data_IF_447016807857
#
_entry.id   IF_447016807857
#
_cell.length_a   1.000
_cell.length_b   1.000
_cell.length_c   1.000
_cell.angle_alpha   90.00
_cell.angle_beta   90.00
_cell.angle_gamma   90.00
#
_symmetry.space_group_name_H-M   'P 1'
#
loop_
_entity.id
_entity.type
_entity.pdbx_description
1 polymer ?
#
# COMPACT_ATOMS: atom_id res chain seq x y z
N UNK A 1 96.29 38.56 -5.92
CA UNK A 1 96.21 39.74 -4.49
C UNK A 1 94.91 38.45 -3.74
N UNK A 2 95.10 38.50 -2.66
CA UNK A 2 94.18 37.79 -1.51
C UNK A 2 92.84 38.54 -1.35
N UNK A 3 91.72 37.49 -1.68
CA UNK A 3 90.71 38.15 -0.67
C UNK A 3 89.47 36.79 -0.14
N UNK A 4 90.39 35.84 0.79
CA UNK A 4 89.58 35.14 1.70
C UNK A 4 88.26 35.88 1.93
N UNK A 5 87.03 35.95 2.10
CA UNK A 5 86.03 35.70 3.52
C UNK A 5 84.81 34.32 3.48
N UNK A 6 84.69 33.59 4.20
CA UNK A 6 83.88 32.81 4.36
C UNK A 6 82.47 33.23 4.76
N UNK A 7 81.23 33.22 4.36
CA UNK A 7 80.27 33.03 4.78
C UNK A 7 79.66 31.96 4.83
N UNK A 8 79.09 31.11 5.83
CA UNK A 8 78.04 30.66 5.74
C UNK A 8 76.59 30.44 4.74
N UNK A 9 76.59 29.42 4.18
CA UNK A 9 75.33 28.25 3.74
C UNK A 9 74.49 27.79 4.83
N UNK A 10 73.51 28.73 5.92
CA UNK A 10 72.91 28.16 6.46
C UNK A 10 71.93 27.14 5.07
N UNK A 11 72.00 25.88 5.05
CA UNK A 11 70.89 24.65 4.33
C UNK A 11 69.63 24.70 5.39
N UNK A 12 68.64 24.94 5.28
CA UNK A 12 67.74 24.80 6.30
C UNK A 12 67.25 23.53 5.66
N UNK A 13 67.49 22.14 6.22
CA UNK A 13 67.06 20.88 5.12
C UNK A 13 65.68 21.32 6.27
N UNK A 14 64.85 21.89 5.52
CA UNK A 14 63.20 21.09 5.59
C UNK A 14 63.28 20.10 5.65
N UNK A 15 62.79 19.39 6.41
CA UNK A 15 62.29 17.52 6.85
C UNK A 15 61.10 18.04 6.61
N UNK A 16 60.27 17.73 5.53
CA UNK A 16 59.13 17.30 5.27
C UNK A 16 58.58 15.95 6.03
N UNK A 17 58.57 16.33 7.59
CA UNK A 17 58.14 15.09 8.11
C UNK A 17 56.75 15.07 6.63
N UNK A 18 56.78 14.22 6.43
CA UNK A 18 55.48 13.32 5.78
C UNK A 18 54.88 12.86 7.18
N UNK A 19 53.91 13.33 7.93
CA UNK A 19 53.39 12.97 9.01
C UNK A 19 52.08 11.89 8.77
N UNK A 20 52.42 10.66 8.68
CA UNK A 20 51.82 9.50 9.12
C UNK A 20 50.81 9.73 9.92
N UNK A 21 49.82 10.77 9.51
CA UNK A 21 48.89 10.17 10.96
C UNK A 21 47.75 9.21 10.72
N UNK A 22 48.03 8.99 11.70
CA UNK A 22 47.19 7.49 11.88
C UNK A 22 45.74 7.55 11.20
N UNK A 23 45.05 6.48 10.20
CA UNK A 23 44.01 6.62 9.67
C UNK A 23 43.47 5.90 10.88
N UNK A 24 42.32 7.16 10.96
CA UNK A 24 41.02 6.76 12.30
C UNK A 24 40.04 5.48 11.91
N UNK A 25 39.98 5.13 13.05
CA UNK A 25 39.75 3.42 13.31
C UNK A 25 38.27 3.49 12.99
N UNK A 26 37.70 2.44 11.75
CA UNK A 26 36.55 2.43 11.21
C UNK A 26 35.48 2.93 12.35
N UNK A 27 34.16 3.15 12.00
CA UNK A 27 33.04 3.04 13.34
C UNK A 27 31.99 2.01 13.01
N UNK A 28 32.01 0.96 13.29
CA UNK A 28 30.36 0.28 13.48
C UNK A 28 29.43 0.89 13.49
N UNK A 29 28.87 0.90 12.17
CA UNK A 29 27.24 1.29 12.22
C UNK A 29 26.31 0.51 12.06
N UNK A 30 25.34 0.24 13.05
CA UNK A 30 23.94 -0.49 12.76
C UNK A 30 22.99 -0.31 11.68
N UNK A 31 21.92 -1.04 11.04
CA UNK A 31 21.10 -1.10 11.08
C UNK A 31 20.27 -1.92 11.28
N UNK A 32 19.17 -1.20 11.97
CA UNK A 32 17.79 -2.05 12.36
C UNK A 32 16.75 -2.29 12.15
N UNK A 33 15.88 -3.24 11.48
CA UNK A 33 14.94 -2.97 11.35
C UNK A 33 13.65 -4.08 11.57
N UNK A 34 12.36 -4.13 10.30
CA UNK A 34 11.82 -5.74 10.16
C UNK A 34 11.06 -5.45 8.71
N UNK A 35 10.90 -6.52 8.64
CA UNK A 35 10.36 -6.51 7.18
C UNK A 35 8.82 -7.66 7.54
N UNK A 36 7.80 -7.46 6.57
CA UNK A 36 6.17 -7.35 6.88
C UNK A 36 5.52 -7.51 5.48
N UNK A 37 4.68 -8.32 5.58
CA UNK A 37 4.14 -8.41 4.45
C UNK A 37 3.08 -7.50 4.33
N UNK A 38 3.03 -6.27 3.05
CA UNK A 38 2.67 -5.12 2.61
C UNK A 38 0.93 -5.39 2.98
N UNK A 39 0.27 -6.68 2.31
CA UNK A 39 -1.24 -6.50 2.58
C UNK A 39 -1.63 -6.74 4.00
N UNK A 40 -1.31 -7.84 4.81
CA UNK A 40 -1.51 -8.32 5.92
C UNK A 40 -0.89 -7.74 7.06
N UNK A 41 0.30 -7.02 6.94
CA UNK A 41 1.19 -6.69 8.37
C UNK A 41 1.83 -7.67 8.96
N UNK A 42 1.83 -8.84 8.60
CA UNK A 42 2.58 -10.06 9.55
C UNK A 42 3.80 -9.88 9.13
N UNK A 43 4.55 -10.25 10.39
CA UNK A 43 6.04 -10.34 10.02
C UNK A 43 6.44 -11.51 9.26
N UNK A 44 7.74 -11.25 8.08
CA UNK A 44 8.10 -12.48 7.01
C UNK A 44 9.57 -12.60 7.74
N UNK A 45 9.42 -13.79 8.38
CA UNK A 45 10.97 -14.53 8.91
C UNK A 45 11.70 -14.98 7.55
N UNK A 46 12.99 -15.23 7.85
CA UNK A 46 13.91 -15.34 6.71
C UNK A 46 13.98 -15.00 5.35
N UNK A 47 13.38 -13.31 5.17
CA UNK A 47 13.52 -12.73 4.18
C UNK A 47 14.77 -12.30 4.15
N UNK A 48 16.04 -12.36 3.28
CA UNK A 48 17.65 -11.55 3.31
C UNK A 48 17.24 -10.27 3.02
N UNK A 49 18.21 -9.51 3.65
CA UNK A 49 18.06 -8.74 3.63
C UNK A 49 19.30 -7.88 3.53
N UNK A 50 20.23 -6.97 2.64
CA UNK A 50 21.12 -6.41 2.33
C UNK A 50 21.05 -5.32 2.04
N UNK A 51 22.70 -4.74 2.13
CA UNK A 51 22.96 -3.56 2.43
C UNK A 51 23.67 -3.05 1.76
N UNK A 52 23.60 -2.25 0.11
CA UNK A 52 24.58 -2.13 -0.53
C UNK A 52 25.16 -0.69 -0.84
N UNK A 53 26.07 -0.38 -1.41
CA UNK A 53 26.98 1.35 -1.55
C UNK A 53 26.97 0.50 -3.08
N UNK A 54 26.71 1.43 -4.25
CA UNK A 54 26.77 1.06 -5.68
C UNK A 54 26.78 -0.41 -5.86
N UNK A 55 28.13 -0.81 -6.70
CA UNK A 55 27.87 -2.51 -7.09
C UNK A 55 28.02 -3.40 -5.80
N UNK A 56 28.54 -3.00 -5.24
CA UNK A 56 29.50 -4.21 -3.92
C UNK A 56 28.21 -3.82 -2.75
N UNK A 57 28.10 -5.22 -2.29
CA UNK A 57 27.23 -5.39 -1.14
C UNK A 57 28.64 -5.17 0.00
N UNK A 58 27.17 -4.33 1.02
CA UNK A 58 28.19 -4.53 2.14
C UNK A 58 28.25 -4.97 3.53
N UNK A 59 26.41 -5.93 3.75
CA UNK A 59 26.18 -6.43 4.56
C UNK A 59 25.30 -7.21 3.94
N UNK A 60 24.92 -8.84 4.34
CA UNK A 60 23.34 -9.41 4.57
C UNK A 60 22.93 -10.36 5.79
N UNK A 61 21.77 -10.16 5.79
CA UNK A 61 21.15 -10.84 7.45
C UNK A 61 20.02 -11.39 7.10
N UNK A 62 19.24 -12.21 7.65
CA UNK A 62 18.31 -12.74 7.43
C UNK A 62 17.34 -12.00 8.19
N UNK A 63 15.90 -11.81 7.88
CA UNK A 63 15.16 -11.74 8.78
C UNK A 63 14.75 -12.67 9.95
N UNK A 64 14.48 -12.66 11.77
CA UNK A 64 13.80 -13.28 12.28
C UNK A 64 12.35 -14.11 12.42
N UNK A 65 11.92 -14.55 13.15
CA UNK A 65 10.44 -14.55 13.57
C UNK A 65 8.99 -13.66 13.41
N UNK A 66 9.69 -13.00 14.45
CA UNK A 66 9.44 -11.24 14.21
C UNK A 66 9.06 -10.62 13.02
N UNK A 67 9.99 -10.96 12.41
CA UNK A 67 10.49 -10.22 11.17
C UNK A 67 11.96 -9.16 11.36
N UNK A 68 12.42 -9.37 12.54
CA UNK A 68 13.52 -8.41 12.62
C UNK A 68 14.23 -8.65 11.95
N UNK A 69 15.32 -7.75 12.11
CA UNK A 69 17.03 -7.63 11.39
C UNK A 69 18.17 -7.14 12.25
N UNK A 70 19.06 -7.32 11.85
CA UNK A 70 20.09 -6.49 12.09
C UNK A 70 21.35 -6.64 10.95
N UNK A 71 21.63 -5.36 10.69
CA UNK A 71 22.93 -5.92 9.82
C UNK A 71 24.32 -4.38 10.67
N UNK A 72 25.27 -5.18 10.34
CA UNK A 72 26.77 -4.12 11.01
C UNK A 72 27.38 -4.09 9.60
N UNK A 73 28.13 -2.93 9.48
CA UNK A 73 29.04 -2.70 8.62
C UNK A 73 29.81 -1.53 9.11
N UNK A 74 30.90 -1.50 8.95
CA UNK A 74 31.73 -0.52 9.08
C UNK A 74 31.81 0.98 7.78
N UNK A 75 32.01 1.83 8.86
CA UNK A 75 32.02 3.28 7.81
C UNK A 75 33.23 4.02 8.33
N UNK A 76 33.83 4.98 7.76
CA UNK A 76 34.92 6.19 7.96
C UNK A 76 34.36 7.31 8.41
N UNK A 77 35.15 6.84 10.07
CA UNK A 77 34.47 8.32 11.02
C UNK A 77 34.48 9.74 10.79
N UNK A 78 35.10 9.68 9.46
CA UNK A 78 34.53 11.84 8.71
C UNK A 78 34.15 11.30 7.23
N UNK A 79 33.86 10.62 7.12
CA UNK A 79 33.07 10.53 5.81
C UNK A 79 31.72 11.20 5.75
N UNK A 80 31.82 11.93 4.61
CA UNK A 80 30.97 12.58 4.26
C UNK A 80 28.86 11.87 4.51
N UNK A 81 27.96 12.45 4.02
CA UNK A 81 27.00 11.83 4.52
C UNK A 81 26.64 10.92 3.05
N UNK A 82 26.15 9.51 4.15
CA UNK A 82 26.23 8.22 2.64
C UNK A 82 24.94 8.08 2.83
N UNK A 83 24.29 7.98 1.76
CA UNK A 83 23.23 6.91 1.37
C UNK A 83 22.97 5.68 0.57
N UNK A 84 23.00 4.87 1.19
CA UNK A 84 23.09 3.02 1.01
C UNK A 84 21.91 2.69 0.57
N UNK A 85 21.68 1.40 -0.08
CA UNK A 85 20.40 0.67 -0.80
C UNK A 85 20.06 -0.40 0.26
N UNK A 86 18.98 -0.31 0.82
CA UNK A 86 18.59 -1.34 2.06
C UNK A 86 17.61 -2.37 1.31
N UNK A 87 18.31 -3.45 0.66
CA UNK A 87 16.95 -4.47 0.45
C UNK A 87 16.21 -5.48 0.90
N UNK A 88 15.31 -5.86 0.45
CA UNK A 88 14.71 -7.04 1.32
C UNK A 88 14.24 -8.06 0.28
N UNK A 89 14.30 -9.45 0.72
CA UNK A 89 13.79 -10.10 -0.71
C UNK A 89 13.66 -11.36 -0.10
N UNK A 90 12.30 -12.42 -0.29
CA UNK A 90 12.30 -13.40 0.11
C UNK A 90 11.20 -13.96 -1.18
N UNK A 91 11.08 -15.64 -1.50
CA UNK A 91 10.99 -16.29 -2.49
C UNK A 91 8.71 -15.76 -2.35
N UNK A 92 8.29 -15.61 -3.54
CA UNK A 92 6.85 -15.32 -3.63
C UNK A 92 6.70 -13.84 -3.34
N UNK A 93 7.90 -12.62 -2.99
CA UNK A 93 7.09 -11.30 -2.95
C UNK A 93 8.20 -10.88 -3.88
N UNK A 94 8.08 -9.45 -4.58
CA UNK A 94 8.19 -8.49 -4.90
C UNK A 94 9.88 -7.84 -4.03
N UNK A 95 11.02 -7.47 -4.72
CA UNK A 95 12.12 -6.73 -3.70
C UNK A 95 11.69 -5.36 -3.42
N UNK A 96 11.84 -5.33 -2.21
CA UNK A 96 11.27 -4.00 -1.52
C UNK A 96 13.01 -3.31 -1.30
N UNK A 97 12.74 -1.53 -1.47
CA UNK A 97 14.24 -1.00 -1.56
C UNK A 97 13.97 0.28 -0.96
N UNK A 98 14.73 0.41 -0.11
CA UNK A 98 14.49 1.70 0.45
C UNK A 98 16.03 2.35 1.10
N UNK A 99 16.35 3.38 1.32
CA UNK A 99 17.15 4.54 1.74
C UNK A 99 17.93 4.58 2.91
N UNK A 100 19.02 3.72 3.21
CA UNK A 100 19.53 4.26 4.48
C UNK A 100 20.78 5.66 4.16
N UNK A 101 20.41 6.55 4.91
CA UNK A 101 20.86 7.73 5.89
C UNK A 101 21.65 7.64 6.49
N UNK A 102 23.27 7.39 6.05
CA UNK A 102 24.44 7.92 7.27
C UNK A 102 24.98 8.69 7.55
N UNK A 103 24.56 9.48 8.55
CA UNK A 103 25.74 10.54 8.86
C UNK A 103 27.22 10.06 10.38
N UNK A 104 28.13 10.00 9.80
CA UNK A 104 29.26 10.16 10.75
C UNK A 104 29.25 8.95 12.19
N UNK A 105 29.11 7.72 11.06
CA UNK A 105 28.55 6.31 11.20
C UNK A 105 27.53 6.05 12.57
N UNK A 106 26.26 6.86 12.10
CA UNK A 106 24.72 6.49 12.74
C UNK A 106 23.82 6.86 11.49
N UNK A 107 23.13 5.80 11.67
CA UNK A 107 21.37 6.54 10.97
C UNK A 107 21.16 7.32 11.09
N UNK A 108 20.30 7.79 10.10
CA UNK A 108 19.46 9.16 10.57
C UNK A 108 17.92 8.41 11.07
N UNK A 109 17.53 7.12 10.97
CA UNK A 109 16.38 6.37 11.37
C UNK A 109 16.85 5.54 13.05
N UNK A 110 15.80 5.17 13.70
CA UNK A 110 16.07 4.05 14.36
C UNK A 110 15.74 2.61 14.45
N UNK A 111 15.11 2.93 13.36
CA UNK A 111 14.51 1.67 12.71
C UNK A 111 14.17 1.54 10.93
N UNK A 112 14.09 0.76 10.54
CA UNK A 112 13.86 0.50 9.07
C UNK A 112 12.31 -0.58 8.96
N UNK A 113 11.57 0.00 8.16
CA UNK A 113 10.44 -0.61 8.33
C UNK A 113 10.29 -0.79 6.57
N UNK A 114 10.53 -2.36 5.96
CA UNK A 114 10.82 -2.75 4.33
C UNK A 114 9.09 -3.88 4.23
N UNK A 115 8.41 -2.99 3.91
CA UNK A 115 6.80 -4.03 2.97
C UNK A 115 7.39 -4.70 1.84
N UNK A 116 7.26 -5.54 1.98
CA UNK A 116 7.42 -6.87 0.89
C UNK A 116 5.69 -6.98 0.40
N UNK A 117 5.13 -6.53 -1.29
CA UNK A 117 4.57 -6.75 -1.98
C UNK A 117 4.27 -8.23 -2.19
N UNK A 118 3.57 -9.13 -2.29
CA UNK A 118 3.54 -10.58 -2.78
C UNK A 118 3.36 -10.56 -4.07
N UNK A 119 4.39 -11.23 -5.01
CA UNK A 119 3.98 -10.98 -6.86
C UNK A 119 3.09 -10.85 -7.35
N UNK A 120 2.34 -12.15 -6.87
CA UNK A 120 1.17 -12.51 -7.16
C UNK A 120 0.23 -11.36 -7.23
N UNK A 121 0.18 -10.09 -6.58
CA UNK A 121 -1.12 -9.24 -6.25
C UNK A 121 -0.42 -7.92 -6.95
N UNK A 122 1.04 -7.64 -7.28
CA UNK A 122 1.64 -6.42 -7.84
C UNK A 122 1.40 -6.12 -8.86
N UNK A 123 1.14 -6.68 -9.49
CA UNK A 123 -0.13 -6.40 -10.90
C UNK A 123 -0.85 -5.10 -10.81
N UNK A 124 -1.93 -5.33 -9.25
CA UNK A 124 -2.92 -5.14 -9.14
C UNK A 124 -3.24 -3.59 -8.23
N UNK A 125 -2.03 -3.45 -7.88
CA UNK A 125 -1.92 -2.36 -6.89
C UNK A 125 -1.95 -0.60 -8.11
N UNK A 126 -3.16 0.03 -7.90
CA UNK A 126 -3.48 1.18 -8.66
C UNK A 126 -3.00 2.50 -8.10
N UNK A 127 -2.56 2.88 -9.60
CA UNK A 127 -1.72 4.72 -9.65
C UNK A 127 -3.34 5.68 -9.46
N UNK A 128 -4.11 5.02 -9.95
CA UNK A 128 -5.73 6.02 -10.25
C UNK A 128 -6.76 5.78 -8.63
N UNK A 129 -6.73 6.79 -7.89
CA UNK A 129 -8.19 6.79 -6.81
C UNK A 129 -8.90 7.87 -7.62
N UNK A 130 -10.33 7.39 -7.40
CA UNK A 130 -10.35 6.32 -6.74
C UNK A 130 -10.91 5.40 -7.62
N UNK A 131 -10.61 4.18 -6.65
CA UNK A 131 -10.54 2.73 -7.09
C UNK A 131 -11.32 1.85 -6.35
N UNK A 132 -11.75 0.88 -6.48
CA UNK A 132 -12.60 0.02 -5.99
C UNK A 132 -11.69 -1.59 -6.77
N UNK A 133 -11.33 -2.21 -5.82
CA UNK A 133 -10.72 -3.61 -6.26
C UNK A 133 -12.07 -4.81 -5.93
N UNK A 134 -11.91 -6.04 -6.89
CA UNK A 134 -12.81 -7.30 -6.83
C UNK A 134 -11.63 -8.56 -6.82
N UNK A 135 -11.33 -8.48 -5.57
CA UNK A 135 -10.67 -9.60 -4.72
C UNK A 135 -10.63 -10.93 -5.56
N UNK A 136 -10.54 -11.80 -5.09
CA UNK A 136 -10.97 -13.36 -5.24
C UNK A 136 -12.09 -13.99 -5.02
N UNK A 137 -12.90 -14.41 -5.53
CA UNK A 137 -14.48 -14.93 -5.25
C UNK A 137 -13.99 -16.54 -5.35
N UNK A 138 -14.22 -16.98 -3.96
CA UNK A 138 -14.48 -18.57 -3.93
C UNK A 138 -16.01 -19.17 -4.69
N UNK A 139 -15.75 -19.92 -5.74
CA UNK A 139 -16.44 -20.60 -6.30
C UNK A 139 -17.48 -21.51 -5.55
N UNK A 140 -18.34 -22.01 -6.03
CA UNK A 140 -18.97 -23.03 -5.30
C UNK A 140 -17.88 -24.86 -5.89
N UNK A 141 -18.00 -25.02 -4.56
CA UNK A 141 -17.46 -26.23 -3.64
C UNK A 141 -17.27 -27.26 -5.28
N UNK A 142 -15.88 -27.47 -5.65
CA UNK A 142 -15.93 -28.67 -6.54
C UNK A 142 -15.87 -28.12 -8.48
N UNK A 143 -16.42 -26.65 -8.19
CA UNK A 143 -16.32 -26.25 -9.27
C UNK A 143 -15.27 -24.81 -9.46
N UNK A 144 -13.92 -25.19 -10.06
CA UNK A 144 -13.05 -24.17 -10.22
C UNK A 144 -13.77 -22.96 -10.89
N UNK A 145 -13.43 -21.30 -11.20
CA UNK A 145 -13.98 -20.74 -12.17
C UNK A 145 -12.60 -19.77 -12.10
N UNK A 146 -11.61 -19.45 -12.96
CA UNK A 146 -11.17 -18.68 -12.73
C UNK A 146 -11.32 -16.99 -13.12
N UNK A 147 -12.51 -16.48 -13.86
CA UNK A 147 -13.37 -15.63 -14.25
C UNK A 147 -14.17 -15.36 -13.15
N UNK A 148 -13.97 -15.77 -12.18
CA UNK A 148 -15.42 -15.42 -11.37
C UNK A 148 -15.45 -14.08 -10.71
N UNK A 149 -14.06 -13.34 -10.22
CA UNK A 149 -13.96 -12.66 -10.33
C UNK A 149 -13.81 -11.09 -10.96
N UNK A 150 -13.57 -11.82 -12.32
CA UNK A 150 -13.76 -10.46 -13.84
C UNK A 150 -15.65 -10.16 -13.58
N UNK A 151 -16.41 -11.22 -13.93
CA UNK A 151 -17.66 -11.17 -13.84
C UNK A 151 -18.31 -10.33 -12.66
N UNK A 152 -18.14 -10.38 -11.84
CA UNK A 152 -18.42 -10.26 -10.31
C UNK A 152 -18.01 -8.72 -10.13
N UNK A 153 -16.64 -8.53 -10.74
CA UNK A 153 -16.65 -7.07 -11.09
C UNK A 153 -17.38 -6.34 -12.16
N UNK A 154 -17.25 -6.89 -13.42
CA UNK A 154 -18.62 -6.67 -14.45
C UNK A 154 -20.22 -5.73 -14.03
N UNK A 155 -20.35 -6.76 -13.04
CA UNK A 155 -21.48 -6.48 -12.41
C UNK A 155 -22.04 -5.49 -11.31
N UNK A 156 -20.76 -5.31 -10.45
CA UNK A 156 -20.90 -4.26 -9.82
C UNK A 156 -20.55 -2.92 -10.74
N UNK A 157 -19.70 -3.44 -11.41
CA UNK A 157 -19.39 -1.90 -12.42
C UNK A 157 -20.42 -1.56 -13.18
N UNK A 158 -21.40 -2.60 -13.47
CA UNK A 158 -22.87 -2.05 -13.93
C UNK A 158 -24.13 -1.44 -13.16
N UNK A 159 -23.93 -2.21 -11.72
CA UNK A 159 -24.33 -1.82 -11.05
C UNK A 159 -24.43 -0.25 -10.18
N UNK A 160 -23.20 -0.23 -10.07
CA UNK A 160 -22.66 1.49 -9.51
C UNK A 160 -22.67 1.91 -10.62
N UNK A 161 -22.44 1.91 -11.65
CA UNK A 161 -22.13 3.32 -12.69
C UNK A 161 -23.41 3.81 -12.48
N UNK A 162 -24.44 3.02 -12.84
CA UNK A 162 -26.09 3.21 -12.78
C UNK A 162 -26.81 4.46 -11.64
N UNK A 163 -25.92 4.15 -10.30
CA UNK A 163 -25.80 5.10 -9.35
C UNK A 163 -25.62 6.65 -9.30
N UNK A 164 -23.97 6.00 -9.81
CA UNK A 164 -22.95 7.50 -9.62
C UNK A 164 -23.52 8.06 -10.63
N UNK A 165 -24.21 7.79 -11.97
CA UNK A 165 -24.51 8.40 -12.91
C UNK A 165 -26.33 8.95 -12.61
N UNK A 166 -26.57 8.82 -11.90
CA UNK A 166 -28.04 9.17 -11.25
C UNK A 166 -27.70 10.41 -10.51
N UNK A 167 -26.43 10.55 -9.90
CA UNK A 167 -25.65 11.28 -8.58
C UNK A 167 -24.79 12.29 -10.09
N UNK A 168 -24.88 12.15 -10.90
CA UNK A 168 -24.34 13.41 -12.02
C UNK A 168 -22.87 13.43 -12.04
N UNK A 169 -22.03 12.18 -11.59
CA UNK A 169 -21.16 12.36 -11.28
C UNK A 169 -19.81 12.96 -12.57
N UNK A 170 -19.18 13.83 -12.52
CA UNK A 170 -18.41 14.19 -13.63
C UNK A 170 -17.14 13.05 -13.79
N UNK A 171 -17.05 12.96 -15.23
CA UNK A 171 -16.15 11.32 -15.69
C UNK A 171 -15.07 10.49 -15.54
N UNK A 172 -14.04 11.79 -15.18
CA UNK A 172 -12.57 12.37 -14.14
C UNK A 172 -13.12 12.12 -12.80
N UNK A 173 -14.28 12.15 -11.73
CA UNK A 173 -14.67 11.75 -10.70
C UNK A 173 -15.35 10.55 -10.75
N UNK A 174 -15.56 9.88 -11.51
CA UNK A 174 -15.88 8.37 -11.64
C UNK A 174 -15.09 7.32 -10.80
N UNK A 175 -15.47 6.57 -9.94
CA UNK A 175 -14.23 5.32 -9.45
C UNK A 175 -14.43 4.37 -10.60
N UNK A 176 -12.65 3.77 -10.79
CA UNK A 176 -12.85 2.42 -11.72
C UNK A 176 -12.98 1.61 -10.67
N UNK A 177 -13.57 0.34 -11.24
CA UNK A 177 -13.57 -0.80 -10.89
C UNK A 177 -12.14 -1.87 -11.50
N UNK A 178 -11.54 -2.32 -10.85
CA UNK A 178 -10.72 -3.21 -11.16
C UNK A 178 -10.53 -4.92 -10.73
N UNK A 179 -11.02 -6.28 -11.43
CA UNK A 179 -10.85 -7.64 -10.78
C UNK A 179 -9.31 -7.59 -10.72
N UNK A 180 -9.07 -8.49 -9.21
CA UNK A 180 -7.76 -8.83 -8.96
C UNK A 180 -7.70 -10.49 -8.92
N UNK A 181 -8.35 -11.35 -9.06
CA UNK A 181 -8.05 -12.56 -8.46
C UNK A 181 -7.36 -13.26 -7.80
N UNK A 182 -5.76 -12.75 -8.32
CA UNK A 182 -4.81 -13.14 -7.34
C UNK A 182 -4.70 -12.58 -6.22
N UNK A 183 -5.33 -11.71 -5.56
CA UNK A 183 -5.52 -11.61 -4.25
C UNK A 183 -7.12 -12.23 -3.09
N UNK A 184 -6.22 -13.31 -2.63
CA UNK A 184 -6.82 -13.88 -2.25
C UNK A 184 -6.65 -13.86 -0.82
N UNK A 185 -7.33 -13.27 0.42
CA UNK A 185 -7.38 -13.29 1.70
C UNK A 185 -7.71 -14.37 1.94
N UNK A 186 -7.43 -14.99 3.14
CA UNK A 186 -7.60 -15.89 3.88
C UNK A 186 -9.13 -15.90 4.78
N UNK A 187 -9.65 -14.49 5.38
CA UNK A 187 -10.47 -14.31 6.08
C UNK A 187 -10.63 -12.69 5.90
N UNK A 188 -12.15 -12.28 5.71
CA UNK A 188 -12.41 -11.02 5.59
C UNK A 188 -11.74 -9.90 6.44
N UNK A 189 -11.08 -9.95 7.65
CA UNK A 189 -10.81 -9.04 8.29
C UNK A 189 -9.53 -8.41 7.59
N UNK A 190 -9.14 -9.53 7.12
CA UNK A 190 -7.67 -8.94 6.46
C UNK A 190 -8.00 -8.16 4.98
N UNK A 191 -9.38 -7.58 4.42
CA UNK A 191 -9.69 -7.09 3.31
C UNK A 191 -8.98 -5.93 3.48
N UNK A 192 -9.25 -5.17 4.45
CA UNK A 192 -8.89 -3.41 4.69
C UNK A 192 -6.90 -3.60 4.13
N UNK A 193 -6.71 -4.49 4.42
CA UNK A 193 -5.01 -4.59 4.53
C UNK A 193 -4.97 -4.30 3.17
N UNK A 194 -5.94 -5.13 2.12
CA UNK A 194 -5.39 -5.58 0.74
C UNK A 194 -5.79 -4.34 0.28
N UNK A 195 -7.32 -3.94 0.56
CA UNK A 195 -7.31 -2.58 -0.25
C UNK A 195 -6.29 -1.44 -0.28
N UNK A 196 -5.76 -0.87 1.25
CA UNK A 196 -4.51 -0.57 1.15
C UNK A 196 -3.22 -0.88 0.24
N UNK A 197 -2.77 -1.43 0.44
CA UNK A 197 -1.78 -1.58 -0.69
C UNK A 197 -2.15 -2.05 -1.75
N UNK A 198 -3.65 -2.01 -2.60
CA UNK A 198 -3.57 -1.70 -3.59
C UNK A 198 -3.74 -0.12 -4.10
N UNK A 199 -4.08 0.34 -2.79
CA UNK A 199 -4.30 1.93 -3.05
C UNK A 199 -5.81 1.78 -3.78
N UNK A 200 -6.38 1.19 -3.34
CA UNK A 200 -8.01 1.37 -3.32
C UNK A 200 -8.83 1.86 -2.74
N UNK A 201 -9.91 2.63 -2.84
CA UNK A 201 -11.19 3.04 -1.62
C UNK A 201 -11.65 2.19 -1.21
N UNK A 202 -11.81 0.90 -1.75
CA UNK A 202 -13.19 -0.53 -1.29
C UNK A 202 -12.25 -1.73 -1.72
N UNK A 203 -12.13 -2.41 -1.55
CA UNK A 203 -12.17 -4.14 -1.46
C UNK A 203 -13.03 -4.59 -1.28
N UNK A 204 -13.11 -5.59 -2.34
CA UNK A 204 -15.04 -6.61 -2.67
C UNK A 204 -14.26 -7.44 -2.80
N UNK A 205 -14.52 -9.13 -1.81
CA UNK A 205 -14.46 -10.19 -1.69
C UNK A 205 -15.33 -10.96 -1.38
N UNK A 206 -15.21 -12.37 -1.63
CA UNK A 206 -16.34 -12.94 -0.70
C UNK A 206 -16.35 -14.50 -1.60
N UNK A 207 -17.78 -15.46 -1.37
CA UNK A 207 -17.76 -16.33 -2.22
C UNK A 207 -19.09 -16.78 -2.64
N UNK A 208 -19.24 -17.60 -3.74
CA UNK A 208 -20.50 -18.33 -4.59
C UNK A 208 -21.20 -19.35 -4.14
N UNK A 209 -21.92 -19.29 -3.51
CA UNK A 209 -22.75 -20.55 -3.75
C UNK A 209 -23.85 -21.01 -4.81
N UNK A 210 -23.83 -22.18 -4.64
CA UNK A 210 -25.01 -22.26 -6.02
C UNK A 210 -25.98 -23.72 -6.03
N UNK A 211 -27.18 -23.23 -5.83
CA UNK A 211 -27.99 -24.53 -6.39
C UNK A 211 -28.56 -24.69 -7.54
N UNK A 212 -28.43 -23.59 -8.47
CA UNK A 212 -28.72 -23.78 -9.75
C UNK A 212 -27.34 -23.31 -10.85
N UNK A 213 -26.78 -23.60 -11.82
CA UNK A 213 -25.76 -24.00 -12.66
C UNK A 213 -25.82 -21.71 -13.03
N UNK A 214 -27.26 -21.86 -13.44
CA UNK A 214 -27.01 -20.03 -13.96
C UNK A 214 -27.40 -19.20 -12.98
N UNK A 215 -28.33 -19.32 -12.21
CA UNK A 215 -29.10 -18.36 -10.51
C UNK A 215 -27.79 -18.58 -9.70
N UNK A 216 -27.27 -17.51 -9.16
CA UNK A 216 -25.98 -17.91 -7.56
C UNK A 216 -26.62 -17.51 -7.14
N UNK A 217 -25.71 -17.74 -5.42
CA UNK A 217 -25.83 -16.97 -4.36
C UNK A 217 -24.64 -16.72 -4.07
N UNK A 218 -24.52 -15.30 -4.32
CA UNK A 218 -22.83 -14.15 -3.93
C UNK A 218 -23.11 -13.68 -2.54
N UNK A 219 -22.50 -13.96 -1.78
CA UNK A 219 -21.84 -13.33 -0.87
C UNK A 219 -20.76 -12.22 -0.68
N UNK A 220 -21.23 -11.02 -0.44
CA UNK A 220 -19.94 -10.24 -0.62
C UNK A 220 -19.28 -9.59 1.06
N UNK A 221 -18.41 -9.52 1.19
CA UNK A 221 -17.77 -8.38 2.51
C UNK A 221 -16.75 -7.46 1.28
N UNK A 222 -16.81 -6.23 2.18
CA UNK A 222 -16.08 -5.15 1.80
C UNK A 222 -15.79 -4.26 2.73
N UNK A 223 -14.63 -3.78 2.27
CA UNK A 223 -13.31 -3.19 3.20
C UNK A 223 -13.13 -1.76 3.10
N UNK A 224 -12.91 -0.96 3.48
CA UNK A 224 -11.54 0.17 3.02
C UNK A 224 -10.67 0.17 3.10
N UNK A 225 -9.84 0.64 2.64
CA UNK A 225 -8.39 1.13 2.63
C UNK A 225 -7.99 2.18 3.53
N UNK A 226 -8.71 2.35 4.19
CA UNK A 226 -8.64 3.63 5.54
C UNK A 226 -8.57 3.57 7.05
N UNK A 227 -9.35 2.17 7.49
CA UNK A 227 -9.37 1.94 8.41
C UNK A 227 -10.95 2.00 9.48
N UNK A 228 -11.60 2.93 8.47
CA UNK A 228 -12.51 3.71 9.11
C UNK A 228 -13.60 2.49 9.33
N UNK A 229 -14.05 1.57 8.38
CA UNK A 229 -14.68 0.41 8.64
C UNK A 229 -13.95 -0.60 10.03
N UNK A 230 -14.47 -0.60 11.04
CA UNK A 230 -13.89 -1.92 11.61
C UNK A 230 -13.88 -3.07 11.79
N UNK A 231 -14.81 -3.25 10.84
CA UNK A 231 -15.51 -4.35 10.26
C UNK A 231 -15.80 -4.62 8.69
N UNK A 232 -15.53 -5.54 7.91
CA UNK A 232 -15.86 -5.72 6.43
C UNK A 232 -17.17 -5.62 6.64
N UNK A 233 -18.36 -5.18 5.78
CA UNK A 233 -19.14 -5.05 5.49
C UNK A 233 -19.93 -5.75 4.79
N UNK A 234 -20.93 -6.84 5.29
CA UNK A 234 -21.38 -7.95 4.00
C UNK A 234 -22.91 -7.65 4.17
N UNK A 235 -22.69 -8.62 2.55
CA UNK A 235 -24.00 -8.62 2.12
C UNK A 235 -24.33 -10.03 1.11
N UNK A 236 -26.04 -10.27 1.02
CA UNK A 236 -25.92 -11.51 0.14
C UNK A 236 -26.89 -11.18 -0.85
N UNK A 237 -26.60 -11.69 -1.90
CA UNK A 237 -27.75 -11.79 -3.46
C UNK A 237 -27.68 -13.22 -3.86
N UNK A 238 -28.88 -13.21 -3.93
CA UNK A 238 -30.00 -14.41 -4.17
C UNK A 238 -30.43 -13.99 -5.51
N UNK A 239 -30.55 -15.55 -6.23
CA UNK A 239 -30.69 -15.43 -7.87
C UNK A 239 -29.78 -14.42 -8.82
N UNK A 240 -28.70 -14.76 -9.06
CA UNK A 240 -27.52 -13.42 -9.95
C UNK A 240 -27.52 -14.65 -10.56
N UNK A 241 -27.32 -13.81 -11.71
CA UNK A 241 -26.66 -14.31 -13.03
C UNK A 241 -25.47 -13.71 -13.38
N UNK A 242 -24.62 -14.02 -12.94
CA UNK A 242 -23.38 -13.87 -13.18
C UNK A 242 -22.97 -13.54 -15.03
N UNK A 243 -23.66 -14.78 -15.89
CA UNK A 243 -22.99 -14.17 -17.00
C UNK A 243 -23.65 -13.19 -17.69
N UNK A 244 -24.97 -12.10 -17.64
CA UNK A 244 -25.27 -11.06 -18.18
C UNK A 244 -25.28 -9.72 -17.05
N UNK A 245 -23.94 -9.48 -17.02
CA UNK A 245 -23.98 -8.20 -15.72
C UNK A 245 -25.01 -7.29 -16.30
N UNK A 246 -25.78 -7.08 -17.10
CA UNK A 246 -27.02 -6.22 -17.44
C UNK A 246 -28.54 -6.54 -16.34
N UNK A 247 -28.61 -7.99 -16.08
CA UNK A 247 -29.14 -8.55 -15.88
C UNK A 247 -29.19 -8.98 -14.46
N UNK A 248 -27.94 -9.23 -14.02
CA UNK A 248 -27.15 -9.25 -12.51
C UNK A 248 -27.88 -8.18 -11.87
N UNK A 249 -28.23 -8.96 -10.54
CA UNK A 249 -28.53 -7.40 -9.57
C UNK A 249 -28.18 -8.42 -8.22
N UNK A 250 -26.90 -7.11 -7.96
CA UNK A 250 -26.73 -7.78 -6.53
C UNK A 250 -27.47 -6.83 -5.59
N UNK A 251 -27.50 -6.93 -4.04
CA UNK A 251 -28.02 -6.63 -2.98
C UNK A 251 -27.88 -4.96 -3.08
N UNK A 252 -28.89 -4.19 -2.48
CA UNK A 252 -28.67 -3.15 -2.63
C UNK A 252 -27.36 -2.80 -1.11
N UNK A 253 -27.81 -3.48 -0.19
CA UNK A 253 -26.65 -3.38 0.97
C UNK A 253 -25.17 -3.43 0.57
N UNK A 254 -24.85 -4.77 -0.59
CA UNK A 254 -23.78 -5.09 -1.61
C UNK A 254 -23.48 -3.44 -2.27
N UNK A 255 -24.13 -3.03 -2.80
CA UNK A 255 -23.45 -1.99 -4.03
C UNK A 255 -23.25 -0.60 -2.83
N UNK A 256 -24.05 -0.68 -1.85
CA UNK A 256 -24.40 0.94 -0.73
C UNK A 256 -23.43 0.49 0.10
N UNK A 257 -23.01 -1.09 0.43
CA UNK A 257 -21.45 -1.09 1.37
C UNK A 257 -19.93 -0.26 0.15
N UNK A 258 -20.59 -0.63 -1.21
CA UNK A 258 -18.88 -0.01 -1.63
C UNK A 258 -18.69 1.40 -1.55
N UNK A 259 -20.43 2.15 -1.82
CA UNK A 259 -20.70 3.62 -2.17
C UNK A 259 -20.01 4.38 -1.03
N UNK A 260 -20.37 3.48 0.08
CA UNK A 260 -19.99 3.83 1.76
C UNK A 260 -18.21 3.99 1.46
N UNK A 261 -17.28 3.01 0.89
CA UNK A 261 -16.31 2.66 1.60
C UNK A 261 -15.33 4.00 0.22
N UNK A 262 -16.42 4.06 -1.08
CA UNK A 262 -15.67 5.07 -2.04
C UNK A 262 -16.42 6.74 -1.26
N UNK A 263 -17.27 7.18 -0.33
CA UNK A 263 -17.51 8.08 -0.15
C UNK A 263 -16.33 8.42 1.35
N UNK A 264 -16.07 7.56 1.45
CA UNK A 264 -14.79 7.59 3.28
C UNK A 264 -13.81 8.39 2.29
N UNK A 265 -13.14 7.32 0.74
CA UNK A 265 -12.63 8.14 0.08
C UNK A 265 -12.25 9.33 -0.54
N UNK A 266 -13.41 9.56 -1.14
CA UNK A 266 -13.64 10.95 -1.40
C UNK A 266 -13.43 12.13 -0.44
N UNK A 267 -14.22 11.71 0.48
CA UNK A 267 -13.62 12.55 1.65
C UNK A 267 -12.28 12.98 2.37
N UNK A 268 -11.80 11.70 2.43
CA UNK A 268 -9.96 11.87 2.50
C UNK A 268 -9.21 12.52 1.76
N UNK A 269 -9.86 12.37 0.08
CA UNK A 269 -9.39 13.02 -0.94
C UNK A 269 -9.67 14.89 -1.15
N UNK A 270 -10.73 15.47 -0.12
CA UNK A 270 -10.83 16.84 -0.30
C UNK A 270 -12.05 16.78 -1.42
N UNK A 271 -12.80 15.85 -1.57
CA UNK A 271 -13.44 16.01 -2.60
C UNK A 271 -15.24 15.62 -2.12
N UNK A 272 -15.56 16.74 -0.78
CA UNK A 272 -17.12 16.56 -0.22
C UNK A 272 -18.29 16.76 -1.01
N UNK A 273 -18.39 17.20 -2.38
CA UNK A 273 -19.66 17.38 -2.87
C UNK A 273 -19.95 15.48 -3.55
N UNK A 274 -19.02 15.19 -4.11
CA UNK A 274 -18.57 13.53 -4.51
C UNK A 274 -18.91 12.76 -3.32
N UNK A 275 -18.43 13.21 -2.23
CA UNK A 275 -19.08 12.62 -1.00
C UNK A 275 -20.61 12.53 -0.44
N UNK A 276 -20.93 13.27 -0.54
CA UNK A 276 -22.18 14.32 -0.25
C UNK A 276 -23.40 12.71 -0.96
N UNK A 277 -22.91 13.07 -2.56
CA UNK A 277 -23.27 12.60 -3.48
C UNK A 277 -23.64 11.05 -3.66
N UNK A 278 -22.75 10.03 -3.26
CA UNK A 278 -22.36 8.91 -2.82
C UNK A 278 -23.46 8.70 -2.25
N UNK A 279 -23.25 9.56 -0.88
CA UNK A 279 -24.07 9.06 0.57
C UNK A 279 -25.95 8.86 0.10
N UNK A 280 -26.08 10.09 -0.96
CA UNK A 280 -27.35 9.83 -1.38
C UNK A 280 -27.52 9.08 -2.57
N UNK A 281 -26.87 8.39 -2.99
CA UNK A 281 -26.90 7.18 -3.44
C UNK A 281 -26.86 6.04 -3.13
N UNK A 282 -26.54 5.96 -1.85
CA UNK A 282 -26.62 5.24 -0.83
C UNK A 282 -27.80 5.04 -0.13
N UNK A 283 -28.57 6.02 0.47
CA UNK A 283 -29.12 6.62 0.96
C UNK A 283 -30.54 5.98 0.34
N UNK A 284 -31.04 6.05 -1.36
CA UNK A 284 -31.72 5.83 -2.59
C UNK A 284 -31.69 4.30 -2.61
N UNK A 285 -30.47 3.44 -2.47
CA UNK A 285 -30.53 1.99 -2.23
C UNK A 285 -31.08 1.33 -1.07
N UNK A 286 -30.70 1.57 0.21
CA UNK A 286 -31.28 1.62 1.31
C UNK A 286 -32.60 1.83 2.19
N UNK A 287 -33.22 2.88 1.54
CA UNK A 287 -34.40 3.82 1.67
C UNK A 287 -34.25 4.25 2.83
N UNK A 288 -33.09 4.30 4.09
CA UNK A 288 -32.92 4.74 5.05
C UNK A 288 -30.94 4.69 5.34
N UNK A 289 -30.37 5.93 5.79
CA UNK A 289 -29.12 6.11 5.64
C UNK A 289 -28.34 5.12 7.64
N UNK A 290 -27.65 4.49 7.33
CA UNK A 290 -27.09 3.78 8.28
C UNK A 290 -26.44 5.52 9.14
N UNK A 291 -26.57 5.25 11.10
CA UNK A 291 -25.44 5.97 11.67
C UNK A 291 -24.33 6.53 11.34
N UNK A 292 -23.49 5.12 10.93
CA UNK A 292 -21.94 5.88 9.94
C UNK A 292 -21.76 6.54 8.93
N UNK A 293 -23.03 6.22 7.55
CA UNK A 293 -23.18 7.38 7.10
C UNK A 293 -23.66 8.81 7.45
N UNK A 294 -24.64 9.22 8.13
CA UNK A 294 -24.79 9.80 8.99
C UNK A 294 -23.63 11.00 9.16
N UNK A 295 -23.05 10.30 9.77
CA UNK A 295 -21.66 11.30 10.75
C UNK A 295 -20.85 11.66 9.63
N UNK A 296 -20.61 10.75 8.43
CA UNK A 296 -19.70 10.83 7.07
C UNK A 296 -20.47 11.92 6.46
N UNK A 297 -21.78 12.17 6.42
CA UNK A 297 -22.14 13.41 5.66
C UNK A 297 -22.08 14.21 6.18
N UNK A 298 -22.75 14.60 7.65
CA UNK A 298 -22.06 16.31 8.22
C UNK A 298 -21.03 16.21 7.81
N UNK A 299 -20.22 15.77 8.38
CA UNK A 299 -18.26 15.84 7.84
C UNK A 299 -18.33 16.23 6.75
N UNK A 300 -18.60 15.80 5.71
CA UNK A 300 -18.21 15.93 5.00
C UNK A 300 -19.19 17.25 3.68
N UNK A 301 -20.57 17.82 4.11
CA UNK A 301 -21.22 18.96 4.46
C UNK A 301 -20.37 20.36 5.12
N UNK A 302 -19.50 20.15 6.29
CA UNK A 302 -18.84 20.94 6.71
C UNK A 302 -17.19 21.03 6.07
N UNK A 303 -16.99 20.09 5.30
CA UNK A 303 -16.18 20.48 4.48
C UNK A 303 -16.78 21.62 2.46
N UNK A 304 -17.52 21.53 2.80
CA UNK A 304 -18.08 22.44 1.30
C UNK A 304 -17.25 23.91 1.23
N UNK A 305 -16.81 24.74 0.40
CA UNK A 305 -16.46 24.92 0.30
C UNK A 305 -17.75 26.47 0.38
N UNK A 306 -17.86 27.76 0.72
CA UNK A 306 -18.64 28.39 1.03
C UNK A 306 -20.17 28.29 1.76
N UNK A 307 -20.18 27.12 2.97
CA UNK A 307 -21.33 26.82 3.70
C UNK A 307 -21.11 28.67 4.94
N UNK A 308 -22.39 29.21 4.57
CA UNK A 308 -23.13 30.33 4.98
C UNK A 308 -23.22 31.31 4.25
N UNK A 309 -23.23 31.37 2.92
CA UNK A 309 -23.50 32.07 1.18
C UNK A 309 -24.61 31.89 0.66
N UNK A 310 -25.73 31.28 1.26
CA UNK A 310 -26.65 31.01 1.25
C UNK A 310 -27.79 31.10 1.83
#
# INVERSE_FOLDING_TARGET
>A
MSCWYRTSAIGIAVVLIAGCHPKPPPLTTAVIGNVRDAATDEPLAGARVSLALGAQGQASALSDSDGHFELQFETAPDSAPLSVDLSASVDGYDVAVDKVEVIKGKTTQNSYGLRLVPAGVSACIQKQRPAVIVGHFRPASGRPDPALSDRIADTLRYNLLVQIQKANFAADAQPRIFPCSAAEPKVPERYGGYARLFGADAYVGGYVTSPDPVKVKVQIAVADGYGVLSAPMTATSLDVDLDDPQLARLAPEANAAVLTALAIGYKLANKPQECIDLIAASERLLGNLPDTLLGLREDCRAALPNRGLL
#
